data_IF_428884023224
#
_entry.id   IF_428884023224
#
_cell.length_a   1.000
_cell.length_b   1.000
_cell.length_c   1.000
_cell.angle_alpha   90.00
_cell.angle_beta   90.00
_cell.angle_gamma   90.00
#
_symmetry.space_group_name_H-M   'P 1'
#
loop_
_entity.id
_entity.type
_entity.pdbx_description
1 polymer ?
#
# COMPACT_ATOMS: atom_id res chain seq x y z
N UNK A 1 -23.87 27.95 -60.87
CA UNK A 1 -24.30 29.03 -61.66
C UNK A 1 -24.37 29.71 -60.19
N UNK A 2 -22.96 30.96 -60.44
CA UNK A 2 -22.97 32.24 -60.05
C UNK A 2 -23.06 32.68 -58.31
N UNK A 3 -22.33 32.96 -57.81
CA UNK A 3 -22.19 34.35 -57.30
C UNK A 3 -22.83 34.77 -55.57
N UNK A 4 -21.95 35.45 -54.66
CA UNK A 4 -22.31 35.61 -53.59
C UNK A 4 -20.94 35.98 -52.86
N UNK A 5 -20.42 37.23 -53.54
CA UNK A 5 -19.07 37.59 -52.43
C UNK A 5 -19.84 39.04 -51.81
N UNK A 6 -19.08 39.74 -50.72
CA UNK A 6 -18.77 40.76 -50.16
C UNK A 6 -19.96 41.02 -48.89
N UNK A 7 -19.24 41.49 -47.72
CA UNK A 7 -18.10 42.13 -47.19
C UNK A 7 -18.02 42.35 -46.11
N UNK A 8 -17.10 42.44 -45.31
CA UNK A 8 -16.22 43.01 -43.99
C UNK A 8 -17.01 43.49 -42.92
N UNK A 9 -16.53 43.47 -41.96
CA UNK A 9 -16.31 44.23 -40.62
C UNK A 9 -15.13 44.05 -39.70
N UNK A 10 -14.26 44.53 -40.12
CA UNK A 10 -12.32 44.58 -38.99
C UNK A 10 -12.76 45.46 -37.99
N UNK A 11 -12.59 44.81 -37.04
CA UNK A 11 -12.37 44.91 -35.45
C UNK A 11 -11.02 44.13 -34.90
N UNK A 12 -9.66 44.84 -34.52
CA UNK A 12 -9.06 43.95 -33.04
C UNK A 12 -7.73 43.35 -33.55
N UNK A 13 -6.34 43.95 -33.61
CA UNK A 13 -5.66 43.43 -33.20
C UNK A 13 -5.30 43.04 -31.67
N UNK A 14 -4.79 42.01 -31.37
CA UNK A 14 -3.96 41.54 -30.00
C UNK A 14 -5.13 40.48 -29.12
N UNK A 15 -4.64 39.63 -28.96
CA UNK A 15 -4.53 38.63 -28.19
C UNK A 15 -3.67 37.77 -28.41
N UNK A 16 -2.25 37.81 -28.62
CA UNK A 16 -1.10 36.80 -28.59
C UNK A 16 -1.05 36.32 -26.93
N UNK A 17 -1.95 34.61 -26.94
CA UNK A 17 -1.99 34.08 -25.85
C UNK A 17 -0.65 33.68 -25.53
N UNK A 18 -0.02 33.86 -24.66
CA UNK A 18 1.10 33.35 -24.23
C UNK A 18 1.74 31.76 -24.07
N UNK A 19 1.48 30.88 -25.39
CA UNK A 19 1.52 29.86 -25.48
C UNK A 19 3.25 29.73 -24.98
N UNK A 20 3.88 29.34 -23.62
CA UNK A 20 5.01 29.01 -23.46
C UNK A 20 5.18 27.52 -23.86
N UNK A 21 5.64 27.23 -25.22
CA UNK A 21 6.54 26.42 -25.51
C UNK A 21 7.75 25.67 -25.04
N UNK A 22 6.86 24.82 -24.21
CA UNK A 22 8.34 24.13 -23.92
C UNK A 22 8.90 23.29 -24.92
N UNK A 23 10.10 23.86 -25.56
CA UNK A 23 11.05 23.30 -26.29
C UNK A 23 11.66 22.75 -25.20
N UNK A 24 11.34 21.21 -25.22
CA UNK A 24 12.01 20.52 -24.51
C UNK A 24 13.19 20.35 -25.38
N UNK A 25 14.69 20.17 -25.54
CA UNK A 25 15.60 19.88 -26.00
C UNK A 25 15.52 18.92 -26.47
N UNK A 26 15.42 18.58 -28.04
CA UNK A 26 15.35 17.16 -28.42
C UNK A 26 17.24 16.82 -28.82
N UNK A 27 18.05 16.57 -27.03
CA UNK A 27 19.08 17.00 -28.03
C UNK A 27 19.39 16.15 -26.43
N UNK A 28 19.22 15.09 -25.49
CA UNK A 28 19.91 13.89 -25.03
C UNK A 28 19.00 12.57 -25.24
N UNK A 29 19.52 11.44 -25.08
CA UNK A 29 19.09 10.28 -25.41
C UNK A 29 18.81 10.35 -24.08
N UNK A 30 17.67 10.03 -23.95
CA UNK A 30 16.83 9.22 -23.27
C UNK A 30 16.87 7.80 -23.36
N UNK A 31 17.57 6.71 -22.70
CA UNK A 31 17.59 5.39 -23.42
C UNK A 31 16.48 4.97 -23.40
N UNK A 32 16.06 5.23 -24.51
CA UNK A 32 15.11 4.60 -25.27
C UNK A 32 15.04 2.78 -24.40
N UNK A 33 13.77 2.82 -24.02
CA UNK A 33 13.89 0.88 -24.00
C UNK A 33 13.87 0.43 -25.28
N UNK A 34 14.82 0.05 -26.17
CA UNK A 34 14.12 -0.33 -27.25
C UNK A 34 13.78 -1.25 -27.14
N UNK A 35 12.90 -0.91 -27.89
CA UNK A 35 11.14 -2.06 -28.09
C UNK A 35 12.13 -3.42 -28.38
N UNK A 36 12.52 -4.34 -27.52
CA UNK A 36 13.04 -5.26 -27.31
C UNK A 36 11.49 -6.66 -26.80
N UNK A 37 10.91 -6.30 -27.57
CA UNK A 37 9.71 -7.61 -27.74
C UNK A 37 8.63 -7.25 -26.36
N UNK A 38 8.27 -6.06 -26.39
CA UNK A 38 6.72 -6.11 -25.98
C UNK A 38 5.39 -6.40 -26.76
N UNK A 39 6.02 -6.86 -28.18
CA UNK A 39 5.33 -7.27 -28.88
C UNK A 39 5.76 -9.04 -28.85
N UNK A 40 6.31 -9.71 -28.22
CA UNK A 40 6.68 -11.30 -28.41
C UNK A 40 6.67 -12.08 -26.94
N UNK A 41 5.42 -10.91 -26.15
CA UNK A 41 5.38 -11.34 -24.70
C UNK A 41 4.01 -11.11 -24.49
N UNK A 42 3.02 -10.54 -25.14
CA UNK A 42 1.48 -10.92 -25.24
C UNK A 42 1.38 -12.10 -25.47
N UNK A 43 0.54 -12.91 -25.76
CA UNK A 43 -0.46 -12.61 -24.79
C UNK A 43 -0.71 -13.86 -24.24
N UNK A 44 0.06 -14.81 -23.73
CA UNK A 44 0.09 -16.00 -22.57
C UNK A 44 0.03 -15.60 -21.22
N UNK A 45 -0.21 -14.19 -21.05
CA UNK A 45 0.38 -14.06 -19.80
C UNK A 45 -1.53 -14.52 -18.75
N UNK A 46 -1.15 -14.89 -17.61
CA UNK A 46 -2.19 -15.41 -16.57
C UNK A 46 -3.21 -16.56 -17.01
N UNK A 47 -3.69 -16.12 -17.90
CA UNK A 47 -4.71 -17.15 -18.38
C UNK A 47 -4.59 -18.33 -19.14
N UNK A 48 -3.07 -19.37 -19.22
CA UNK A 48 -3.05 -20.17 -19.38
C UNK A 48 -4.27 -21.47 -18.85
N UNK A 49 -4.65 -21.58 -17.63
CA UNK A 49 -5.84 -22.33 -17.25
C UNK A 49 -7.23 -22.11 -18.15
N UNK A 50 -7.48 -20.72 -18.34
CA UNK A 50 -8.71 -20.47 -18.89
C UNK A 50 -9.05 -20.75 -20.70
N UNK A 51 -7.79 -19.65 -20.98
CA UNK A 51 -7.37 -20.02 -22.75
C UNK A 51 -7.33 -21.15 -23.16
N UNK A 52 -7.05 -22.41 -22.20
CA UNK A 52 -6.89 -24.17 -22.54
C UNK A 52 -8.62 -24.75 -22.38
N UNK A 53 -9.01 -23.83 -21.50
CA UNK A 53 -10.69 -24.61 -21.21
C UNK A 53 -10.03 -25.71 -20.36
N UNK A 54 -9.01 -25.61 -19.38
CA UNK A 54 -9.41 -26.64 -18.93
C UNK A 54 -10.39 -26.89 -17.41
N UNK A 55 -10.88 -27.68 -17.12
CA UNK A 55 -12.10 -27.70 -16.05
C UNK A 55 -11.47 -27.84 -14.81
N UNK A 56 -12.32 -27.50 -13.57
CA UNK A 56 -12.45 -27.38 -12.37
C UNK A 56 -11.09 -28.35 -11.63
N UNK A 57 -11.30 -29.69 -11.56
CA UNK A 57 -10.23 -30.55 -11.48
C UNK A 57 -9.08 -30.40 -12.09
N UNK A 58 -8.87 -30.11 -13.48
CA UNK A 58 -7.69 -30.01 -13.63
C UNK A 58 -7.25 -28.45 -13.11
N UNK A 59 -7.34 -27.72 -13.02
CA UNK A 59 -6.97 -26.50 -12.34
C UNK A 59 -6.67 -26.94 -10.70
N UNK A 60 -7.46 -27.21 -10.12
CA UNK A 60 -7.38 -28.08 -8.75
C UNK A 60 -5.75 -29.19 -8.91
N UNK A 61 -6.24 -29.36 -9.75
CA UNK A 61 -4.95 -30.77 -9.83
C UNK A 61 -3.29 -29.72 -10.26
N UNK A 62 -3.26 -28.89 -10.55
CA UNK A 62 -2.26 -27.91 -11.20
C UNK A 62 -1.94 -26.93 -9.98
N UNK A 63 -2.95 -26.96 -9.01
CA UNK A 63 -2.62 -25.78 -8.26
C UNK A 63 -1.76 -26.55 -6.80
N UNK A 64 -2.53 -28.12 -6.49
CA UNK A 64 -1.70 -28.71 -5.89
C UNK A 64 -0.21 -28.92 -6.25
N UNK A 65 0.08 -29.13 -7.63
CA UNK A 65 0.99 -30.08 -8.02
C UNK A 65 2.37 -28.43 -8.09
N UNK A 66 2.03 -27.08 -7.87
CA UNK A 66 2.31 -26.21 -8.37
C UNK A 66 2.77 -25.97 -6.61
N UNK A 67 2.02 -26.14 -5.47
CA UNK A 67 1.98 -25.64 -4.17
C UNK A 67 3.07 -26.57 -3.29
N UNK A 68 2.74 -28.19 -3.79
CA UNK A 68 4.13 -29.03 -3.69
C UNK A 68 4.98 -28.37 -4.48
N UNK A 69 5.25 -28.45 -5.69
CA UNK A 69 6.79 -27.57 -5.73
C UNK A 69 7.25 -26.72 -4.81
N UNK A 70 6.82 -25.69 -4.75
CA UNK A 70 7.24 -24.60 -3.73
C UNK A 70 7.17 -25.04 -2.52
N UNK A 71 7.03 -25.83 -2.05
CA UNK A 71 6.53 -26.20 -0.33
C UNK A 71 8.23 -27.16 -0.46
N UNK A 72 8.49 -28.09 -1.51
CA UNK A 72 9.77 -28.96 -1.70
C UNK A 72 10.88 -27.42 -1.59
N UNK A 73 10.65 -26.65 -2.26
CA UNK A 73 11.56 -25.50 -2.28
C UNK A 73 11.62 -24.55 -1.20
N UNK A 74 10.90 -24.80 -0.46
CA UNK A 74 10.43 -24.15 0.76
C UNK A 74 10.23 -22.86 0.54
N UNK A 75 9.26 -22.36 -0.12
CA UNK A 75 9.08 -21.35 -1.04
C UNK A 75 7.56 -21.33 -0.57
N UNK A 76 6.80 -19.95 -0.47
CA UNK A 76 5.11 -19.91 -0.17
C UNK A 76 5.17 -18.82 -1.90
N UNK A 77 3.75 -18.47 -2.33
CA UNK A 77 3.13 -17.64 -3.10
C UNK A 77 2.95 -16.29 -2.14
N UNK A 78 3.34 -14.70 -3.39
CA UNK A 78 3.46 -13.75 -2.88
C UNK A 78 2.79 -13.34 -4.06
N UNK A 79 1.22 -12.41 -3.81
CA UNK A 79 0.51 -11.97 -4.21
C UNK A 79 0.82 -10.42 -4.04
N UNK A 80 1.19 -9.64 -5.66
CA UNK A 80 1.45 -8.21 -4.92
C UNK A 80 0.69 -7.08 -5.97
N UNK A 81 0.00 -6.48 -5.78
CA UNK A 81 -0.65 -5.14 -6.23
C UNK A 81 0.54 -4.16 -6.50
N UNK A 82 0.19 -3.33 -7.50
CA UNK A 82 1.29 -2.67 -7.83
C UNK A 82 1.32 -1.55 -7.60
N UNK A 83 -0.04 -0.49 -7.99
CA UNK A 83 -0.35 1.01 -7.81
C UNK A 83 -0.47 1.05 -6.28
N UNK A 84 0.23 2.03 -6.08
CA UNK A 84 -0.53 2.49 -4.41
C UNK A 84 0.81 1.30 -3.44
N UNK A 85 1.20 0.44 -3.91
CA UNK A 85 1.93 -1.03 -3.79
C UNK A 85 3.26 -1.06 -3.41
N UNK A 86 3.82 -1.05 -4.30
CA UNK A 86 5.22 -1.07 -5.13
C UNK A 86 5.60 0.44 -5.50
N UNK A 87 5.14 1.08 -6.09
CA UNK A 87 4.78 2.10 -6.78
C UNK A 87 3.77 3.37 -6.48
N UNK A 88 3.98 4.55 -7.27
CA UNK A 88 3.06 5.35 -7.63
C UNK A 88 3.23 5.96 -8.90
N UNK A 89 2.03 6.66 -9.39
CA UNK A 89 2.15 7.23 -10.61
C UNK A 89 1.02 8.66 -10.29
N UNK A 90 1.15 9.79 -11.22
CA UNK A 90 0.73 10.39 -11.39
C UNK A 90 0.56 10.88 -13.28
N UNK A 91 -0.66 11.18 -13.72
CA UNK A 91 -0.34 11.85 -14.86
C UNK A 91 0.51 13.13 -14.60
N UNK A 92 1.28 13.28 -16.20
CA UNK A 92 2.42 14.76 -16.08
C UNK A 92 1.28 15.96 -15.91
N UNK A 93 0.36 16.29 -16.25
CA UNK A 93 -0.59 17.70 -16.20
C UNK A 93 -0.86 17.62 -15.17
N UNK A 94 -0.73 16.55 -14.09
CA UNK A 94 -1.66 16.87 -12.66
C UNK A 94 -0.47 17.47 -11.63
N UNK A 95 0.69 17.63 -12.08
CA UNK A 95 1.57 17.73 -11.25
C UNK A 95 1.26 19.40 -10.43
N UNK A 96 1.94 19.52 -9.38
CA UNK A 96 1.68 20.78 -8.86
C UNK A 96 3.37 21.53 -9.36
N UNK A 97 3.13 22.69 -9.25
CA UNK A 97 4.40 23.33 -10.14
C UNK A 97 5.35 23.48 -9.10
N UNK A 98 5.35 22.72 -7.80
CA UNK A 98 6.79 22.71 -6.78
C UNK A 98 6.69 21.55 -6.75
N UNK A 99 5.92 20.40 -7.54
CA UNK A 99 6.33 18.88 -8.33
C UNK A 99 7.03 19.12 -9.40
N UNK A 100 6.69 19.76 -10.33
CA UNK A 100 7.20 19.66 -11.61
C UNK A 100 8.51 20.17 -11.87
N UNK A 101 8.82 21.26 -10.63
CA UNK A 101 10.33 21.74 -10.63
C UNK A 101 11.20 21.26 -9.89
N UNK A 102 10.71 20.07 -8.77
CA UNK A 102 11.30 19.24 -8.86
C UNK A 102 11.84 17.96 -8.94
N UNK A 103 10.82 17.83 -9.67
CA UNK A 103 11.05 16.42 -10.94
C UNK A 103 11.99 16.45 -12.40
N UNK A 104 12.00 17.91 -12.26
CA UNK A 104 12.81 18.07 -13.57
C UNK A 104 13.97 18.47 -12.98
N UNK A 105 14.66 19.08 -11.67
CA UNK A 105 15.60 19.24 -10.90
C UNK A 105 16.51 17.59 -11.18
N UNK A 106 15.46 16.90 -10.53
CA UNK A 106 16.08 15.27 -10.40
C UNK A 106 15.71 14.69 -12.13
N UNK A 107 15.14 14.79 -12.73
CA UNK A 107 15.39 14.23 -14.09
C UNK A 107 16.86 14.32 -15.28
N UNK A 108 16.97 15.63 -14.78
CA UNK A 108 18.13 16.57 -15.77
C UNK A 108 19.82 15.86 -14.89
N UNK A 109 19.48 15.28 -13.85
CA UNK A 109 20.77 14.29 -13.57
C UNK A 109 20.83 12.79 -14.33
N UNK A 110 22.03 12.62 -14.80
CA UNK A 110 22.42 11.21 -15.43
C UNK A 110 21.50 10.35 -15.07
N UNK A 111 20.72 9.33 -15.44
CA UNK A 111 20.53 7.91 -15.37
C UNK A 111 21.26 7.17 -14.70
N UNK A 112 21.15 6.67 -13.37
CA UNK A 112 21.89 6.07 -12.69
C UNK A 112 20.72 4.92 -12.40
N UNK A 113 21.09 3.59 -11.80
CA UNK A 113 20.27 2.49 -11.61
C UNK A 113 19.91 2.74 -10.08
N UNK A 114 20.28 3.79 -9.50
CA UNK A 114 19.46 4.33 -8.40
C UNK A 114 18.53 4.85 -8.62
N UNK A 115 18.00 5.48 -9.87
CA UNK A 115 16.83 6.73 -10.14
C UNK A 115 15.49 5.32 -9.82
N UNK A 116 14.32 6.52 -9.25
CA UNK A 116 13.28 5.65 -8.98
C UNK A 116 11.87 6.62 -9.71
N UNK A 117 12.21 7.57 -10.19
CA UNK A 117 11.15 8.24 -11.13
C UNK A 117 11.42 8.25 -12.17
N UNK A 118 10.23 7.70 -13.35
CA UNK A 118 10.55 7.53 -14.86
C UNK A 118 8.77 8.19 -15.07
N UNK A 119 10.03 8.31 -16.27
CA UNK A 119 8.46 9.78 -17.32
C UNK A 119 8.02 8.24 -18.59
N UNK A 120 7.03 7.51 -18.55
CA UNK A 120 6.44 6.76 -19.74
C UNK A 120 5.27 7.40 -20.34
N UNK A 121 4.87 6.80 -21.88
CA UNK A 121 3.95 7.36 -22.19
C UNK A 121 3.01 5.82 -22.32
N UNK A 122 1.56 6.25 -21.70
CA UNK A 122 1.09 4.76 -21.46
C UNK A 122 -0.17 4.77 -22.72
N UNK A 123 -0.05 3.68 -23.50
CA UNK A 123 -1.10 3.73 -24.87
C UNK A 123 -2.30 3.85 -24.17
N UNK A 124 -3.44 4.30 -24.79
CA UNK A 124 -4.98 4.72 -24.79
C UNK A 124 -5.86 5.19 -25.60
N UNK A 125 -6.74 5.65 -25.60
CA UNK A 125 -7.75 6.60 -26.58
C UNK A 125 -7.34 7.82 -26.98
N UNK A 126 -6.31 8.16 -25.54
CA UNK A 126 -5.73 9.34 -26.01
C UNK A 126 -4.32 9.19 -25.19
N UNK A 127 -3.41 9.43 -26.30
CA UNK A 127 -1.95 9.48 -25.23
C UNK A 127 -1.86 9.77 -24.21
N UNK A 128 -1.24 9.74 -22.95
CA UNK A 128 -0.90 9.82 -21.70
C UNK A 128 0.34 9.98 -21.13
N UNK A 129 1.22 10.98 -20.81
CA UNK A 129 2.44 10.95 -20.28
C UNK A 129 2.23 10.53 -18.71
N UNK A 130 2.94 9.68 -18.01
CA UNK A 130 2.81 9.57 -16.43
C UNK A 130 4.06 9.46 -16.03
N UNK A 131 4.36 10.09 -14.76
CA UNK A 131 5.52 10.10 -13.82
C UNK A 131 5.07 8.64 -13.05
N UNK A 132 5.70 8.10 -12.91
CA UNK A 132 5.60 6.80 -12.11
C UNK A 132 6.81 7.20 -10.92
N UNK A 133 6.76 6.62 -9.26
CA UNK A 133 7.60 6.59 -8.70
C UNK A 133 7.68 5.32 -7.82
N UNK A 134 8.87 4.76 -7.83
CA UNK A 134 8.69 3.39 -7.44
C UNK A 134 9.09 3.82 -5.77
N UNK A 135 8.63 2.71 -4.91
CA UNK A 135 8.79 2.97 -3.83
C UNK A 135 9.73 2.53 -3.30
N UNK A 136 10.44 3.48 -1.60
CA UNK A 136 11.68 3.14 -1.55
C UNK A 136 11.97 1.31 -0.99
N UNK A 137 12.93 1.25 -1.17
CA UNK A 137 13.69 -0.19 -0.72
C UNK A 137 12.90 -1.30 -1.73
N UNK A 138 11.97 -0.71 -2.81
CA UNK A 138 11.16 -1.81 -3.38
C UNK A 138 12.15 -2.72 -4.15
N UNK A 139 13.24 -2.87 -4.64
CA UNK A 139 13.76 -3.19 -5.75
C UNK A 139 15.16 -4.31 -4.94
N UNK A 140 15.45 -4.27 -3.37
CA UNK A 140 15.96 -5.02 -2.24
C UNK A 140 14.39 -5.74 -2.17
N UNK A 141 13.53 -5.44 -1.53
CA UNK A 141 12.52 -6.19 -1.25
C UNK A 141 12.15 -7.01 -2.40
N UNK A 142 11.67 -6.68 -3.57
CA UNK A 142 11.95 -8.21 -4.62
C UNK A 142 12.76 -8.75 -4.45
N UNK A 143 13.60 -8.43 -4.47
CA UNK A 143 15.05 -9.58 -4.53
C UNK A 143 15.03 -10.88 -3.39
N UNK A 144 15.02 -9.92 -2.26
CA UNK A 144 14.82 -10.72 -0.73
C UNK A 144 13.65 -11.65 -0.79
N UNK A 145 12.71 -10.65 -1.39
CA UNK A 145 11.39 -11.94 -1.41
C UNK A 145 11.53 -12.80 -2.37
N UNK A 146 11.98 -13.02 -3.22
CA UNK A 146 12.10 -14.30 -4.47
C UNK A 146 12.85 -15.44 -3.73
N UNK A 147 13.83 -15.24 -2.80
CA UNK A 147 14.51 -16.16 -2.13
C UNK A 147 13.15 -17.16 -1.30
N UNK A 148 12.15 -16.28 -0.63
CA UNK A 148 11.33 -17.21 0.27
C UNK A 148 9.88 -17.31 -0.43
N UNK A 149 9.70 -16.34 -2.43
CA UNK A 149 8.49 -16.61 -2.46
C UNK A 149 8.21 -17.10 -4.01
N UNK A 150 7.57 -17.46 -4.52
CA UNK A 150 6.80 -17.45 -6.05
C UNK A 150 6.09 -15.75 -6.08
N UNK A 151 6.66 -14.73 -6.93
CA UNK A 151 5.95 -13.78 -7.09
C UNK A 151 5.20 -13.52 -8.24
N UNK A 152 3.88 -13.45 -7.55
CA UNK A 152 2.52 -12.43 -8.83
C UNK A 152 2.37 -11.34 -8.61
N UNK A 153 2.15 -10.32 -9.77
CA UNK A 153 1.53 -8.88 -10.06
C UNK A 153 0.18 -9.18 -10.04
N UNK A 154 -0.58 -8.92 -9.53
CA UNK A 154 -1.82 -8.81 -9.65
C UNK A 154 -2.56 -7.22 -9.32
N UNK A 155 -3.40 -6.72 -10.44
CA UNK A 155 -3.70 -5.03 -10.61
C UNK A 155 -4.60 -4.72 -11.30
N UNK A 156 -5.03 -3.62 -10.59
CA UNK A 156 -6.41 -3.32 -11.22
C UNK A 156 -6.00 -2.45 -12.61
N UNK A 157 -4.92 -1.98 -12.78
CA UNK A 157 -4.64 -1.83 -14.14
C UNK A 157 -4.85 -2.26 -15.01
N UNK A 158 -5.13 -1.93 -16.35
CA UNK A 158 -5.03 -2.51 -17.44
C UNK A 158 -3.99 -2.64 -17.59
N UNK A 159 -3.74 -4.05 -18.67
CA UNK A 159 -3.06 -4.72 -19.49
C UNK A 159 -1.57 -4.12 -19.64
N UNK A 160 -1.84 -2.81 -20.46
CA UNK A 160 -0.50 -2.27 -21.07
C UNK A 160 0.04 -1.82 -19.87
N UNK A 161 -0.78 -1.00 -19.23
CA UNK A 161 0.05 0.01 -17.86
C UNK A 161 0.53 -0.97 -17.07
N UNK A 162 0.08 -2.20 -16.72
CA UNK A 162 0.45 -3.17 -15.61
C UNK A 162 2.01 -3.69 -16.36
N UNK A 163 1.92 -3.74 -17.74
CA UNK A 163 3.06 -4.49 -18.30
C UNK A 163 3.96 -3.16 -17.85
N UNK A 164 4.19 -1.90 -18.12
CA UNK A 164 4.74 -0.82 -18.14
C UNK A 164 5.31 -0.97 -16.63
N UNK A 165 4.17 -0.92 -15.20
CA UNK A 165 5.26 -1.11 -14.24
C UNK A 165 5.68 -2.09 -13.71
N UNK A 166 5.61 -3.57 -14.08
CA UNK A 166 6.41 -4.51 -14.09
C UNK A 166 7.70 -4.41 -15.04
N UNK A 167 7.74 -3.48 -15.98
CA UNK A 167 9.12 -3.72 -16.60
C UNK A 167 10.45 -2.11 -16.06
N UNK A 168 9.50 -1.51 -15.33
CA UNK A 168 10.22 -0.52 -14.46
C UNK A 168 10.56 -0.91 -12.77
N UNK A 169 9.63 -2.20 -12.10
CA UNK A 169 10.15 -2.78 -10.94
C UNK A 169 11.25 -3.97 -11.32
N UNK A 170 10.96 -4.70 -12.43
CA UNK A 170 11.60 -6.08 -12.74
C UNK A 170 11.94 -5.63 -14.27
N UNK A 171 13.06 -4.68 -14.50
CA UNK A 171 13.64 -5.06 -16.06
C UNK A 171 13.96 -5.84 -16.84
N UNK A 172 14.89 -7.00 -15.56
CA UNK A 172 15.10 -8.53 -16.14
C UNK A 172 14.38 -9.68 -16.76
N UNK A 173 13.29 -8.90 -15.96
CA UNK A 173 12.12 -9.68 -15.89
C UNK A 173 12.42 -11.63 -15.01
N UNK A 174 13.31 -11.15 -13.75
CA UNK A 174 13.77 -12.12 -13.18
C UNK A 174 12.86 -12.77 -11.87
N UNK A 175 11.37 -11.86 -11.10
CA UNK A 175 10.68 -11.73 -10.27
C UNK A 175 9.70 -12.29 -10.71
N UNK A 176 8.60 -11.80 -12.05
CA UNK A 176 7.22 -11.86 -11.73
C UNK A 176 7.38 -12.42 -13.50
N UNK A 177 8.26 -12.75 -13.94
CA UNK A 177 7.85 -13.62 -15.18
C UNK A 177 6.68 -13.28 -16.16
N UNK A 178 6.34 -14.47 -15.96
CA UNK A 178 4.43 -14.62 -16.81
C UNK A 178 3.34 -14.75 -15.74
N UNK A 179 3.60 -13.93 -14.32
CA UNK A 179 2.68 -14.02 -13.65
C UNK A 179 2.14 -12.88 -13.12
N UNK A 180 1.56 -12.80 -13.98
CA UNK A 180 1.03 -10.77 -14.45
C UNK A 180 -0.89 -10.58 -14.53
N UNK A 181 -1.16 -10.56 -13.73
CA UNK A 181 -2.59 -10.11 -13.58
C UNK A 181 -2.90 -8.63 -13.81
N UNK A 182 -3.95 -8.64 -14.64
CA UNK A 182 -4.32 -7.11 -14.72
C UNK A 182 -5.91 -7.07 -14.90
N UNK A 183 -6.41 -6.01 -15.21
CA UNK A 183 -7.79 -6.08 -14.82
C UNK A 183 -8.80 -6.52 -15.66
N UNK A 184 -8.41 -6.37 -16.81
CA UNK A 184 -8.69 -7.02 -18.36
C UNK A 184 -9.35 -9.34 -17.80
N UNK A 185 -8.06 -9.56 -16.85
CA UNK A 185 -8.22 -11.10 -16.55
C UNK A 185 -9.45 -11.39 -15.82
N UNK A 186 -9.80 -10.19 -15.20
CA UNK A 186 -11.26 -10.63 -14.10
C UNK A 186 -12.35 -9.68 -13.99
N UNK A 187 -12.26 -8.26 -14.86
CA UNK A 187 -13.23 -7.40 -15.11
C UNK A 187 -14.79 -7.82 -15.07
N UNK A 188 -14.56 -9.25 -15.52
CA UNK A 188 -15.93 -9.70 -15.68
C UNK A 188 -16.41 -10.88 -14.97
N UNK A 189 -15.48 -10.95 -13.81
CA UNK A 189 -15.44 -12.17 -13.00
C UNK A 189 -15.85 -11.88 -11.59
N UNK A 190 -16.75 -12.19 -10.48
CA UNK A 190 -16.43 -11.17 -9.15
C UNK A 190 -17.47 -10.07 -8.93
N UNK A 191 -17.83 -8.95 -9.70
CA UNK A 191 -18.06 -8.29 -9.73
C UNK A 191 -17.04 -7.02 -10.17
N UNK A 192 -15.91 -7.77 -10.30
CA UNK A 192 -14.62 -6.75 -10.86
C UNK A 192 -13.82 -6.71 -10.01
N UNK A 193 -14.10 -7.65 -8.55
CA UNK A 193 -12.97 -7.98 -7.33
C UNK A 193 -11.62 -8.77 -8.24
N UNK A 194 -10.57 -8.84 -7.36
CA UNK A 194 -9.78 -9.79 -7.34
C UNK A 194 -9.88 -10.90 -6.77
N UNK A 195 -9.25 -11.88 -7.39
CA UNK A 195 -9.81 -13.21 -6.59
C UNK A 195 -8.57 -14.32 -6.88
N UNK A 196 -8.15 -14.94 -6.26
CA UNK A 196 -6.97 -15.84 -6.16
C UNK A 196 -7.64 -17.55 -7.20
N UNK A 197 -8.48 -16.91 -7.95
CA UNK A 197 -8.42 -18.31 -9.00
C UNK A 197 -8.01 -17.76 -10.14
N UNK A 198 -7.03 -16.60 -10.17
CA UNK A 198 -6.14 -16.75 -11.13
C UNK A 198 -4.65 -17.30 -10.75
N UNK A 199 -4.91 -17.62 -9.71
CA UNK A 199 -3.27 -17.95 -9.16
C UNK A 199 -3.21 -19.46 -9.08
N UNK A 200 -2.29 -19.86 -9.59
CA UNK A 200 -2.29 -21.70 -9.67
C UNK A 200 -1.50 -22.00 -8.28
N UNK A 201 -1.96 -21.69 -6.99
CA UNK A 201 -1.75 -22.30 -6.02
C UNK A 201 -2.92 -22.07 -5.52
N UNK A 202 -2.10 -23.49 -4.09
CA UNK A 202 -3.75 -23.52 -2.85
C UNK A 202 -3.32 -21.81 -1.87
N UNK A 203 -4.52 -21.70 -1.48
CA UNK A 203 -4.84 -20.17 -0.62
C UNK A 203 -4.01 -20.69 0.65
N UNK A 204 -3.93 -22.23 1.06
CA UNK A 204 -2.99 -21.89 2.60
C UNK A 204 -1.90 -21.38 2.77
N UNK A 205 -1.23 -21.40 1.00
CA UNK A 205 -0.16 -21.11 0.78
C UNK A 205 0.25 -19.74 0.23
N UNK A 206 -0.73 -18.69 -0.03
CA UNK A 206 -0.78 -17.73 -0.83
C UNK A 206 -0.89 -15.92 0.32
N UNK A 207 0.09 -15.49 0.29
CA UNK A 207 -0.12 -14.29 0.88
C UNK A 207 -0.46 -12.88 -0.22
N UNK A 208 -0.99 -11.91 0.33
CA UNK A 208 -1.89 -11.15 -0.44
C UNK A 208 -1.27 -9.76 0.10
N UNK A 209 -0.30 -9.07 -0.21
CA UNK A 209 0.02 -7.68 -0.04
C UNK A 209 -0.87 -6.59 -1.30
N UNK A 210 -1.72 -5.46 -0.57
CA UNK A 210 -2.62 -4.73 -1.22
C UNK A 210 -2.98 -4.16 -0.43
N UNK A 211 -3.16 -2.61 -0.90
CA UNK A 211 -3.68 -1.10 -0.14
C UNK A 211 -5.11 -1.42 -0.27
N UNK A 212 -5.73 -2.18 -0.26
CA UNK A 212 -7.14 -2.01 -0.54
C UNK A 212 -7.52 -3.62 -0.01
N UNK A 213 -8.53 -3.87 1.08
CA UNK A 213 -8.70 -5.17 1.23
C UNK A 213 -9.99 -5.43 0.53
N UNK A 214 -10.78 -4.39 0.00
CA UNK A 214 -11.96 -4.38 -0.37
C UNK A 214 -12.27 -4.52 -1.86
N UNK A 215 -10.59 -4.24 -2.65
CA UNK A 215 -10.31 -4.52 -3.68
C UNK A 215 -10.34 -6.39 -3.83
N UNK A 216 -10.38 -7.26 -2.69
CA UNK A 216 -10.38 -8.96 -3.09
C UNK A 216 -11.98 -9.45 -2.79
N UNK A 217 -12.09 -10.72 -3.47
CA UNK A 217 -13.55 -11.35 -2.66
C UNK A 217 -13.24 -11.30 -1.16
N UNK A 218 -14.81 -11.40 -0.43
CA UNK A 218 -14.96 -11.39 1.43
C UNK A 218 -13.72 -12.92 1.61
N UNK A 219 -14.15 -14.26 0.73
CA UNK A 219 -13.17 -15.43 0.80
C UNK A 219 -12.01 -15.10 0.87
N UNK A 220 -11.10 -14.66 0.56
CA UNK A 220 -9.42 -14.63 0.14
C UNK A 220 -9.30 -13.11 0.96
N UNK A 221 -10.12 -12.59 1.70
CA UNK A 221 -9.28 -10.97 2.44
C UNK A 221 -8.92 -11.70 3.51
N UNK A 222 -8.75 -12.57 3.99
CA UNK A 222 -8.56 -13.73 5.21
C UNK A 222 -6.47 -13.69 4.87
N UNK A 223 -5.76 -13.98 3.16
CA UNK A 223 -4.69 -14.05 3.10
C UNK A 223 -4.40 -12.52 2.89
N UNK A 224 -4.81 -11.27 2.79
CA UNK A 224 -4.32 -10.14 2.72
C UNK A 224 -3.77 -9.25 3.97
N UNK A 225 -2.49 -9.11 3.83
CA UNK A 225 -1.56 -8.30 4.18
C UNK A 225 -2.07 -7.00 4.30
N UNK A 226 -2.46 -6.06 4.75
CA UNK A 226 -3.11 -4.52 4.21
C UNK A 226 -1.99 -3.67 4.37
N UNK A 227 -1.53 -3.54 3.36
CA UNK A 227 -0.64 -2.56 3.25
C UNK A 227 -0.89 -1.02 3.00
N UNK A 228 0.02 -0.38 4.36
CA UNK A 228 0.09 1.68 3.64
C UNK A 228 0.10 1.50 2.47
N UNK A 229 -1.29 2.65 1.99
CA UNK A 229 -0.78 3.31 0.50
C UNK A 229 0.23 4.08 0.36
N UNK A 230 1.20 3.33 -0.61
CA UNK A 230 1.79 4.66 -0.96
C UNK A 230 1.72 5.51 -1.73
N UNK A 231 1.53 6.85 -1.27
CA UNK A 231 1.34 8.12 -1.70
C UNK A 231 2.91 9.22 -1.76
N UNK A 232 3.20 9.30 -2.93
CA UNK A 232 4.35 10.55 -3.14
C UNK A 232 3.65 11.89 -4.10
N UNK A 233 3.17 11.66 -4.83
CA UNK A 233 2.45 12.97 -5.61
C UNK A 233 0.96 13.30 -4.84
N UNK A 234 0.95 14.73 -5.19
CA UNK A 234 -0.64 15.00 -4.24
C UNK A 234 -1.69 14.24 -5.47
N UNK A 235 -2.59 14.28 -4.53
CA UNK A 235 -3.91 13.70 -5.11
C UNK A 235 -4.70 14.82 -5.79
N UNK A 236 -5.32 14.63 -6.89
CA UNK A 236 -6.44 15.68 -7.58
C UNK A 236 -7.34 16.27 -6.50
N UNK A 237 -8.04 15.19 -5.44
CA UNK A 237 -9.00 15.50 -4.62
C UNK A 237 -8.59 16.48 -3.62
N UNK A 238 -7.10 16.44 -3.81
CA UNK A 238 -6.54 17.07 -2.18
C UNK A 238 -5.46 18.24 -2.66
N UNK A 239 -5.97 19.04 -3.80
CA UNK A 239 -5.58 20.05 -4.58
C UNK A 239 -6.01 21.38 -3.58
N UNK A 240 -6.96 21.18 -3.02
CA UNK A 240 -7.03 22.31 -2.34
C UNK A 240 -7.05 22.26 -0.42
N UNK A 241 -6.27 20.80 -0.67
CA UNK A 241 -5.73 21.04 0.96
C UNK A 241 -4.48 21.23 1.01
N UNK A 242 -4.11 22.51 2.60
CA UNK A 242 -2.69 22.87 3.08
C UNK A 242 -1.55 22.03 3.29
N UNK A 243 -2.03 20.47 3.57
CA UNK A 243 -1.36 19.51 3.36
C UNK A 243 -0.17 19.12 1.80
N UNK A 244 1.49 18.98 2.08
CA UNK A 244 1.91 18.89 1.03
C UNK A 244 2.14 17.48 0.88
N UNK A 245 2.26 17.20 -0.30
CA UNK A 245 2.96 15.87 -0.58
C UNK A 245 4.30 15.83 -0.72
N UNK A 246 4.55 14.26 -0.61
CA UNK A 246 6.01 13.63 -0.45
C UNK A 246 7.19 14.57 -1.56
N UNK A 247 6.63 14.52 -3.08
CA UNK A 247 7.38 14.90 -3.86
C UNK A 247 7.69 16.60 -3.77
N UNK A 248 6.35 17.47 -3.01
CA UNK A 248 6.21 18.69 -2.55
C UNK A 248 7.81 18.77 -1.44
N UNK A 249 7.36 18.46 -0.37
CA UNK A 249 8.54 18.52 0.74
C UNK A 249 9.60 17.69 0.52
N UNK A 250 10.13 17.29 -0.71
CA UNK A 250 10.98 16.48 -0.87
C UNK A 250 11.77 15.14 -0.22
N UNK A 251 10.92 14.60 0.15
CA UNK A 251 11.10 13.78 0.94
C UNK A 251 10.36 12.07 0.81
N UNK A 252 10.35 11.37 1.26
CA UNK A 252 9.64 9.94 0.62
C UNK A 252 9.38 9.10 1.88
N UNK A 253 8.46 8.42 2.01
CA UNK A 253 8.39 7.14 2.89
C UNK A 253 9.39 6.76 3.08
N UNK A 254 9.12 6.46 4.50
CA UNK A 254 10.45 5.73 5.61
C UNK A 254 10.92 4.41 5.50
N UNK A 255 10.99 3.41 6.19
CA UNK A 255 11.77 2.34 6.38
C UNK A 255 10.87 0.97 6.37
N UNK A 256 9.42 1.71 5.53
CA UNK A 256 7.80 0.76 5.76
C UNK A 256 8.22 -0.50 4.95
N UNK A 257 8.82 -0.37 3.77
CA UNK A 257 8.65 -1.87 2.93
C UNK A 257 9.90 -2.84 3.61
N UNK A 258 11.05 -1.93 4.15
CA UNK A 258 11.99 -2.58 4.95
C UNK A 258 11.19 -3.52 6.47
N UNK A 259 10.55 -2.71 6.94
CA UNK A 259 10.21 -3.39 8.30
C UNK A 259 8.79 -4.57 7.35
N UNK A 260 8.36 -4.18 6.80
CA UNK A 260 7.27 -5.38 5.88
C UNK A 260 7.95 -6.13 5.87
N UNK A 261 9.13 -6.64 5.05
CA UNK A 261 9.79 -7.54 4.74
C UNK A 261 10.46 -8.32 5.79
N UNK A 262 10.53 -7.94 6.98
CA UNK A 262 10.91 -8.94 8.33
C UNK A 262 9.80 -9.38 8.81
N UNK A 263 8.18 -8.84 8.25
CA UNK A 263 7.02 -9.73 8.35
C UNK A 263 7.27 -11.00 7.89
N UNK A 264 7.38 -10.85 6.90
CA UNK A 264 8.02 -11.70 5.68
C UNK A 264 8.52 -12.84 5.79
N UNK A 265 9.48 -12.46 6.03
CA UNK A 265 10.36 -13.61 7.08
C UNK A 265 10.14 -13.94 8.00
N UNK A 266 9.07 -13.29 9.22
CA UNK A 266 9.01 -13.89 10.22
C UNK A 266 8.19 -15.11 9.85
N UNK A 267 6.89 -14.27 8.99
CA UNK A 267 5.39 -15.49 8.41
C UNK A 267 6.74 -16.89 8.05
N UNK A 268 7.18 -16.57 6.93
CA UNK A 268 7.39 -17.89 6.24
C UNK A 268 8.57 -18.74 7.19
N UNK A 269 9.11 -18.00 8.27
CA UNK A 269 10.35 -18.83 9.04
C UNK A 269 9.55 -19.70 10.05
N UNK A 270 8.23 -19.32 10.43
CA UNK A 270 7.32 -19.37 11.26
C UNK A 270 6.30 -20.73 10.44
N UNK A 271 6.17 -20.55 9.59
CA UNK A 271 5.23 -21.26 8.70
C UNK A 271 6.05 -22.87 7.89
N UNK A 272 7.74 -23.07 7.87
CA UNK A 272 8.31 -24.12 7.66
C UNK A 272 9.06 -24.23 8.91
N UNK A 273 8.51 -24.09 10.29
CA UNK A 273 9.26 -24.05 11.45
C UNK A 273 8.85 -25.69 12.13
N UNK A 274 9.41 -27.12 11.87
CA UNK A 274 9.06 -27.81 11.88
C UNK A 274 8.67 -28.44 13.76
N UNK A 275 9.78 -27.77 14.28
CA UNK A 275 9.86 -27.97 16.06
C UNK A 275 8.10 -27.36 16.58
N UNK A 276 7.92 -26.36 16.02
CA UNK A 276 6.47 -25.72 16.29
C UNK A 276 4.99 -26.41 15.31
N UNK A 277 5.28 -26.82 14.33
CA UNK A 277 4.11 -27.28 13.70
C UNK A 277 3.92 -28.42 13.68
N UNK A 278 2.92 -29.67 14.49
CA UNK A 278 3.23 -30.97 14.17
C UNK A 278 2.73 -31.56 13.08
N UNK A 279 1.84 -30.56 12.20
CA UNK A 279 1.70 -31.57 11.22
C UNK A 279 2.44 -31.28 9.63
N UNK A 280 1.99 -32.00 8.72
CA UNK A 280 2.40 -31.80 7.28
C UNK A 280 2.25 -30.44 6.49
N UNK A 281 3.64 -30.01 6.15
CA UNK A 281 3.72 -28.67 5.20
C UNK A 281 2.49 -28.39 4.38
N UNK A 282 2.25 -29.50 3.49
CA UNK A 282 0.70 -29.29 2.73
C UNK A 282 -0.39 -29.12 3.47
N UNK A 283 -0.55 -29.44 4.77
CA UNK A 283 -1.96 -29.09 5.65
C UNK A 283 -1.47 -27.66 6.77
N UNK A 284 -0.43 -27.28 6.49
CA UNK A 284 -0.20 -26.09 6.90
C UNK A 284 -1.51 -24.54 6.36
N UNK A 285 -1.56 -23.73 7.01
CA UNK A 285 -2.51 -22.58 6.39
C UNK A 285 -1.52 -21.30 6.96
N UNK A 286 -1.09 -20.69 6.01
CA UNK A 286 -0.35 -19.31 5.91
C UNK A 286 -0.97 -18.25 6.93
N UNK A 287 -3.00 -18.25 6.76
CA UNK A 287 -3.71 -17.51 7.19
C UNK A 287 -3.60 -17.73 9.02
N UNK A 288 -3.64 -19.01 9.35
CA UNK A 288 -3.22 -19.14 10.46
C UNK A 288 -2.47 -18.60 11.30
N UNK A 289 -0.72 -18.89 10.47
CA UNK A 289 0.07 -18.19 10.66
C UNK A 289 0.08 -16.55 11.02
N UNK A 290 -0.40 -16.19 10.17
CA UNK A 290 -0.64 -14.51 10.11
C UNK A 290 -1.72 -14.35 11.42
N UNK A 291 -2.37 -15.30 10.97
CA UNK A 291 -3.85 -14.55 12.67
C UNK A 291 -2.61 -15.15 14.32
N UNK A 292 -2.06 -15.76 14.14
CA UNK A 292 -1.03 -15.95 15.63
C UNK A 292 -0.19 -15.01 15.35
N UNK A 293 0.62 -14.29 14.60
CA UNK A 293 1.50 -13.40 14.51
C UNK A 293 0.93 -12.18 14.79
N UNK A 294 -0.20 -11.57 14.33
CA UNK A 294 -0.73 -10.66 14.53
C UNK A 294 -1.76 -10.83 15.85
N UNK A 295 -2.36 -11.73 16.36
CA UNK A 295 -2.70 -11.91 17.72
C UNK A 295 -1.66 -12.13 19.07
N UNK A 296 0.01 -11.85 19.12
CA UNK A 296 0.01 -11.91 19.71
C UNK A 296 0.60 -10.45 20.09
N UNK A 297 0.48 -9.43 19.33
CA UNK A 297 0.98 -7.76 19.71
C UNK A 297 0.21 -7.26 20.26
N UNK A 298 -0.85 -7.20 20.58
CA UNK A 298 -1.52 -6.32 21.79
C UNK A 298 -2.26 -7.92 22.76
N UNK A 299 -1.48 -8.87 23.21
CA UNK A 299 -2.20 -10.21 24.25
C UNK A 299 -1.83 -9.78 25.32
N UNK A 300 -3.15 -9.70 26.22
CA UNK A 300 -3.32 -9.17 27.11
C UNK A 300 -3.54 -7.59 27.60
N UNK A 301 -3.35 -6.38 25.95
CA UNK A 301 -4.49 -5.43 26.38
C UNK A 301 -5.92 -5.75 26.39
N UNK A 302 -6.20 -5.06 27.67
CA UNK A 302 -8.20 -4.93 27.52
C UNK A 302 -8.06 -3.19 27.37
N UNK A 303 -8.97 -3.37 26.49
CA UNK A 303 -9.10 -2.00 25.65
C UNK A 303 -10.44 -1.32 25.41
N UNK A 304 -11.01 -0.24 26.44
CA UNK A 304 -12.21 0.33 26.21
C UNK A 304 -12.01 1.56 25.15
N UNK A 305 -12.98 2.40 24.45
CA UNK A 305 -13.15 2.82 23.68
C UNK A 305 -14.25 3.86 23.96
N UNK A 306 -13.85 5.35 23.75
CA UNK A 306 -15.00 6.57 23.67
C UNK A 306 -16.36 6.28 23.36
N UNK A 307 -17.78 6.17 23.56
CA UNK A 307 -18.77 5.94 22.92
C UNK A 307 -18.82 6.43 21.84
N UNK A 308 -18.39 7.97 22.07
CA UNK A 308 -18.46 9.10 20.68
C UNK A 308 -17.51 9.18 19.55
N UNK A 309 -16.18 8.08 19.66
CA UNK A 309 -15.32 7.46 19.00
C UNK A 309 -15.91 7.06 16.76
N UNK A 310 -15.38 7.85 16.54
CA UNK A 310 -16.39 7.74 14.87
C UNK A 310 -15.77 6.90 14.14
N UNK A 311 -14.60 6.11 14.43
CA UNK A 311 -14.27 5.26 13.84
C UNK A 311 -13.82 3.75 14.96
N UNK A 312 -14.75 3.87 16.09
CA UNK A 312 -14.95 2.55 16.95
C UNK A 312 -15.08 1.38 16.61
N UNK A 313 -16.13 1.44 15.68
CA UNK A 313 -15.78 -0.16 15.11
C UNK A 313 -14.84 -0.71 13.78
N UNK A 314 -14.10 0.05 13.67
CA UNK A 314 -13.21 -0.33 12.87
C UNK A 314 -11.74 0.05 13.98
N UNK A 315 -11.06 0.50 14.41
CA UNK A 315 -10.40 0.60 15.83
C UNK A 315 -10.52 -1.31 16.62
N UNK A 316 -11.67 -0.96 16.62
CA UNK A 316 -12.36 -2.11 17.55
C UNK A 316 -11.52 -3.70 17.27
N UNK A 317 -11.96 -3.77 15.59
CA UNK A 317 -11.62 -4.80 14.67
C UNK A 317 -10.30 -4.99 14.64
N UNK A 318 -9.52 -4.08 14.59
CA UNK A 318 -8.07 -3.58 14.66
C UNK A 318 -7.35 -4.31 15.55
N UNK A 319 -7.82 -4.13 17.26
CA UNK A 319 -7.43 -4.43 18.39
C UNK A 319 -7.68 -5.95 18.46
N UNK A 320 -8.89 -5.87 18.17
CA UNK A 320 -9.20 -7.64 18.49
C UNK A 320 -8.13 -8.76 17.29
N UNK A 321 -8.21 -7.90 16.10
CA UNK A 321 -7.18 -8.77 15.06
C UNK A 321 -5.62 -9.08 16.10
N UNK A 322 -5.20 -8.18 16.74
CA UNK A 322 -4.27 -7.79 17.13
C UNK A 322 -4.06 -8.99 18.50
N UNK A 323 -4.99 -9.19 18.74
CA UNK A 323 -5.18 -9.90 20.33
C UNK A 323 -5.26 -9.23 21.51
N UNK A 324 -5.96 -8.05 21.54
CA UNK A 324 -7.11 -7.42 22.27
C UNK A 324 -7.99 -7.68 22.72
N UNK A 325 -8.36 -7.48 23.95
CA UNK A 325 -9.70 -7.91 24.36
C UNK A 325 -10.31 -6.48 24.62
N UNK A 326 -11.32 -5.78 23.90
CA UNK A 326 -12.37 -5.15 23.73
C UNK A 326 -13.23 -4.85 24.51
N UNK A 327 -13.66 -4.05 25.27
CA UNK A 327 -14.99 -3.83 26.41
C UNK A 327 -15.91 -2.66 25.95
N UNK A 328 -17.09 -2.60 26.25
CA UNK A 328 -17.88 -1.45 26.00
C UNK A 328 -17.84 -0.15 27.18
N UNK A 329 -17.80 -0.86 28.17
CA UNK A 329 -17.46 -0.37 29.55
C UNK A 329 -15.94 -0.51 30.41
N UNK A 330 -16.10 0.19 31.27
CA UNK A 330 -15.02 0.54 31.92
C UNK A 330 -14.72 0.20 33.01
N UNK A 331 -13.60 -1.08 33.68
CA UNK A 331 -13.82 -1.72 34.55
C UNK A 331 -12.33 -2.07 35.08
N UNK A 332 -11.79 -2.11 36.30
CA UNK A 332 -11.05 -2.35 36.71
C UNK A 332 -9.91 -3.22 36.06
N UNK A 333 -10.03 -3.91 35.26
CA UNK A 333 -8.89 -5.07 34.20
C UNK A 333 -9.04 -4.61 32.95
N UNK A 334 -9.18 -2.86 32.60
CA UNK A 334 -9.14 -2.54 31.81
C UNK A 334 -7.74 -1.93 31.69
N UNK A 335 -6.79 -1.90 30.30
CA UNK A 335 -5.85 -1.14 30.61
C UNK A 335 -5.42 -0.02 30.02
N UNK A 336 -6.10 -0.15 28.86
CA UNK A 336 -5.81 1.45 27.73
C UNK A 336 -7.38 1.52 27.24
N UNK A 337 -7.71 3.13 27.61
CA UNK A 337 -8.99 3.90 26.74
C UNK A 337 -8.30 4.59 25.66
N UNK A 338 -8.87 4.29 24.61
CA UNK A 338 -8.45 4.40 23.29
C UNK A 338 -9.34 6.25 23.16
N UNK A 339 -9.40 7.16 23.15
CA UNK A 339 -10.05 8.14 23.10
C UNK A 339 -9.48 9.75 22.23
N UNK A 340 -10.19 10.57 21.48
CA UNK A 340 -9.70 11.74 20.87
C UNK A 340 -9.36 12.73 22.09
N UNK A 341 -10.15 13.13 23.12
CA UNK A 341 -10.67 13.93 23.84
C UNK A 341 -10.11 13.61 25.46
N UNK A 342 -9.63 14.27 26.64
CA UNK A 342 -9.62 13.96 27.73
C UNK A 342 -10.46 14.13 28.75
N UNK A 343 -11.94 14.96 28.08
CA UNK A 343 -12.93 15.17 28.55
C UNK A 343 -13.85 14.03 29.20
N UNK A 344 -14.03 12.97 28.25
CA UNK A 344 -15.20 11.78 28.40
C UNK A 344 -14.88 11.00 30.01
N UNK A 345 -15.95 10.48 29.97
CA UNK A 345 -15.90 9.53 31.36
C UNK A 345 -15.09 8.57 31.16
N UNK A 346 -14.93 7.78 29.89
CA UNK A 346 -13.73 6.71 30.13
C UNK A 346 -12.24 7.65 29.95
N UNK A 347 -12.18 8.76 29.50
CA UNK A 347 -10.82 9.22 29.46
C UNK A 347 -10.24 9.84 30.87
N UNK A 348 -11.23 9.92 32.18
CA UNK A 348 -11.22 10.81 33.07
C UNK A 348 -11.22 9.60 34.34
N UNK A 349 -11.63 8.42 33.86
CA UNK A 349 -12.24 6.98 34.46
C UNK A 349 -10.26 6.95 34.20
N UNK A 350 -9.89 6.48 33.29
CA UNK A 350 -8.16 6.35 32.80
C UNK A 350 -7.32 7.08 33.71
N UNK A 351 -7.25 8.34 33.79
CA UNK A 351 -6.61 8.57 34.88
C UNK A 351 -6.56 8.79 35.72
N UNK A 352 -7.83 8.41 36.56
CA UNK A 352 -8.19 8.50 37.84
C UNK A 352 -7.48 7.28 38.33
N UNK A 353 -7.78 5.99 37.61
CA UNK A 353 -7.51 4.61 38.03
C UNK A 353 -5.90 4.51 37.47
N UNK A 354 -5.36 5.60 36.86
CA UNK A 354 -3.63 5.64 36.10
C UNK A 354 -4.03 4.24 35.57
N UNK A 355 -4.55 4.25 34.15
CA UNK A 355 -4.38 3.50 33.12
C UNK A 355 -4.04 4.32 32.15
N UNK A 356 -3.77 3.32 31.15
CA UNK A 356 -3.18 4.42 29.45
C UNK A 356 -4.28 5.12 28.86
N UNK A 357 -4.28 6.37 28.60
CA UNK A 357 -5.20 7.04 27.76
C UNK A 357 -4.47 7.41 26.45
N UNK A 358 -4.79 6.54 25.43
CA UNK A 358 -3.94 7.02 24.12
C UNK A 358 -4.98 7.23 22.87
N UNK A 359 -4.75 7.93 22.17
CA UNK A 359 -4.79 8.75 20.72
C UNK A 359 -5.00 7.27 19.99
N UNK A 360 -6.09 6.91 19.35
CA UNK A 360 -6.66 6.11 18.26
C UNK A 360 -5.64 5.66 17.62
N UNK A 361 -4.21 6.64 17.10
CA UNK A 361 -3.33 6.28 16.65
C UNK A 361 -2.19 5.41 16.66
N UNK A 362 -2.53 4.70 18.34
CA UNK A 362 -1.56 3.82 18.86
C UNK A 362 -1.94 2.52 18.54
N UNK A 363 -3.56 2.07 18.08
CA UNK A 363 -3.67 0.64 17.53
C UNK A 363 -3.33 0.95 16.02
N UNK A 364 -3.61 2.16 15.23
CA UNK A 364 -3.00 2.24 13.94
C UNK A 364 -1.54 2.07 13.88
N UNK A 365 -0.91 2.54 14.31
CA UNK A 365 0.88 2.39 14.33
C UNK A 365 0.97 0.84 14.93
N UNK A 366 0.38 0.22 15.62
CA UNK A 366 0.87 -1.45 16.69
C UNK A 366 0.12 -2.09 14.97
N UNK A 367 -0.94 -1.86 14.38
CA UNK A 367 -1.19 -2.63 13.14
C UNK A 367 -0.41 -2.91 12.19
N UNK A 368 0.25 -1.55 12.05
CA UNK A 368 1.12 -1.41 10.44
C UNK A 368 2.43 -1.87 11.08
N UNK A 369 3.07 -1.64 12.01
CA UNK A 369 3.96 -2.31 12.62
C UNK A 369 4.06 -3.57 13.21
N UNK A 370 3.23 -4.21 13.75
CA UNK A 370 3.08 -5.99 14.01
C UNK A 370 3.32 -5.73 15.63
N UNK A 371 3.79 -4.77 16.39
CA UNK A 371 4.14 -4.54 17.38
C UNK A 371 3.43 -3.30 18.41
N UNK A 372 3.59 -3.92 19.34
CA UNK A 372 2.45 -3.06 20.28
C UNK A 372 3.51 -1.58 20.37
N UNK A 373 2.85 -0.46 19.81
CA UNK A 373 3.93 0.91 19.91
C UNK A 373 3.55 1.07 21.46
N UNK A 374 4.80 1.65 22.09
CA UNK A 374 4.78 2.42 23.04
C UNK A 374 3.37 3.82 23.40
N UNK A 375 3.16 3.28 24.54
CA UNK A 375 1.97 4.40 25.05
C UNK A 375 2.13 5.65 24.96
N UNK A 376 3.32 6.19 25.49
CA UNK A 376 3.68 7.50 25.70
C UNK A 376 4.03 8.76 24.16
N UNK A 377 3.88 7.68 23.30
CA UNK A 377 3.97 8.22 21.74
C UNK A 377 2.84 9.06 21.50
N UNK A 378 1.54 8.45 22.11
CA UNK A 378 0.27 8.41 21.05
C UNK A 378 -0.54 9.40 22.39
N UNK A 379 0.06 10.19 23.45
CA UNK A 379 -0.99 11.14 23.99
C UNK A 379 -2.39 11.60 23.97
N UNK A 380 -3.00 12.15 24.00
CA UNK A 380 -4.47 12.20 23.68
C UNK A 380 -4.30 14.15 24.52
N UNK A 381 -3.91 15.03 23.58
CA UNK A 381 -3.59 16.44 24.27
C UNK A 381 -5.00 17.29 24.24
N UNK A 382 -5.14 18.53 25.13
CA UNK A 382 -6.26 19.23 24.57
C UNK A 382 -6.26 19.97 23.55
N UNK A 383 -5.36 20.10 22.77
CA UNK A 383 -4.88 21.39 21.63
C UNK A 383 -5.80 20.14 20.37
N UNK A 384 -5.96 19.62 20.34
CA UNK A 384 -6.49 18.41 19.37
C UNK A 384 -8.28 19.07 19.47
N UNK A 385 -9.01 19.43 20.82
CA UNK A 385 -10.33 19.78 20.28
C UNK A 385 -10.19 20.97 19.74
N UNK A 386 -9.33 22.01 19.34
CA UNK A 386 -9.40 23.46 19.23
C UNK A 386 -9.10 23.40 17.71
N UNK A 387 -9.11 22.08 16.68
CA UNK A 387 -8.59 21.90 15.83
C UNK A 387 -9.65 21.01 14.74
N UNK A 388 -10.32 20.34 15.73
CA UNK A 388 -11.70 19.58 15.36
C UNK A 388 -12.90 20.62 15.42
N UNK A 389 -13.35 21.10 16.66
CA UNK A 389 -13.99 22.45 16.87
C UNK A 389 -14.22 23.11 15.55
N UNK A 390 -12.93 23.76 15.17
CA UNK A 390 -12.92 24.33 14.02
C UNK A 390 -13.19 23.23 12.85
N UNK A 391 -13.11 22.02 12.63
CA UNK A 391 -13.60 21.49 11.19
C UNK A 391 -14.94 21.47 11.42
N UNK A 392 -15.85 21.10 12.54
CA UNK A 392 -17.19 20.57 13.30
C UNK A 392 -18.06 22.26 12.73
N UNK A 393 -17.49 23.85 12.87
CA UNK A 393 -17.98 24.53 13.27
C UNK A 393 -18.05 25.09 11.45
N UNK A 394 -17.25 24.60 10.70
CA UNK A 394 -17.36 24.87 9.23
C UNK A 394 -18.24 24.08 8.69
N UNK A 395 -18.17 22.46 9.11
CA UNK A 395 -19.02 21.63 8.39
C UNK A 395 -20.27 22.07 8.43
N UNK A 396 -21.10 22.77 9.36
CA UNK A 396 -22.57 23.15 9.32
C UNK A 396 -23.08 24.07 8.58
N UNK A 397 -22.55 24.84 6.98
CA UNK A 397 -22.59 25.35 6.24
C UNK A 397 -22.80 24.70 5.04
N UNK A 398 -22.38 23.64 4.58
CA UNK A 398 -22.61 22.75 3.48
C UNK A 398 -23.81 21.70 3.43
N UNK A 399 -24.41 21.64 3.08
CA UNK A 399 -25.91 20.69 2.76
C UNK A 399 -25.38 19.41 2.61
N UNK A 400 -25.28 18.21 2.96
CA UNK A 400 -24.97 17.10 3.15
C UNK A 400 -25.33 15.70 1.88
N UNK A 401 -24.40 15.41 1.46
CA UNK A 401 -25.20 14.23 0.00
C UNK A 401 -24.12 13.13 1.51
N UNK A 402 -25.05 12.00 1.26
CA UNK A 402 -24.29 10.82 2.47
C UNK A 402 -23.74 9.77 1.76
N UNK A 403 -22.58 10.05 0.98
CA UNK A 403 -21.61 9.19 0.09
C UNK A 403 -20.55 9.25 0.55
N UNK A 404 -19.49 10.19 1.74
CA UNK A 404 -18.50 10.24 1.97
C UNK A 404 -17.63 10.23 3.09
N UNK A 405 -17.14 9.31 3.90
CA UNK A 405 -16.54 9.19 5.40
C UNK A 405 -15.08 8.14 4.82
N UNK A 406 -14.08 9.24 4.57
CA UNK A 406 -13.16 8.79 4.77
C UNK A 406 -11.93 10.38 4.98
N UNK A 407 -11.37 9.87 6.39
CA UNK A 407 -10.27 10.95 7.23
C UNK A 407 -8.60 10.04 6.94
N UNK A 408 -8.23 10.04 5.62
CA UNK A 408 -6.99 9.68 5.50
C UNK A 408 -5.68 10.52 5.93
N UNK A 409 -5.82 11.82 6.23
CA UNK A 409 -5.01 12.70 6.89
C UNK A 409 -4.67 12.54 7.72
N UNK A 410 -5.08 12.41 8.94
CA UNK A 410 -4.55 11.97 10.51
C UNK A 410 -4.20 10.81 10.62
N UNK A 411 -4.12 9.26 9.53
CA UNK A 411 -3.59 8.40 9.28
C UNK A 411 -1.79 8.71 8.86
N UNK A 412 -1.42 9.47 8.23
CA UNK A 412 0.10 10.18 7.76
C UNK A 412 0.80 10.73 8.73
N UNK A 413 0.58 11.76 9.39
CA UNK A 413 1.06 12.58 10.24
C UNK A 413 1.54 11.95 11.30
N UNK A 414 0.44 10.81 12.13
CA UNK A 414 0.56 10.06 13.38
C UNK A 414 2.05 8.52 12.74
N UNK A 415 1.59 8.42 11.71
CA UNK A 415 2.66 6.70 11.16
C UNK A 415 4.06 7.47 10.72
N UNK A 416 4.33 8.64 9.95
CA UNK A 416 5.56 9.01 10.17
C UNK A 416 6.77 9.20 11.99
N UNK A 417 5.48 9.97 12.80
CA UNK A 417 5.78 10.26 13.52
C UNK A 417 6.62 8.82 14.59
N UNK A 418 5.51 7.95 14.14
CA UNK A 418 5.73 6.76 14.96
C UNK A 418 6.82 5.97 14.18
N UNK A 419 6.96 5.80 12.92
CA UNK A 419 7.96 5.14 12.67
C UNK A 419 9.58 6.43 12.70
N UNK A 420 9.50 7.50 12.62
CA UNK A 420 10.20 8.23 13.49
C UNK A 420 11.24 8.10 14.70
N UNK A 421 10.03 7.94 15.86
CA UNK A 421 10.34 7.83 16.83
C UNK A 421 10.93 6.64 17.20
N UNK A 422 10.77 5.15 16.62
CA UNK A 422 11.21 4.17 16.59
C UNK A 422 12.62 4.32 16.14
N UNK A 423 13.16 5.12 15.35
CA UNK A 423 14.79 5.39 15.00
C UNK A 423 15.58 5.82 16.57
N UNK A 424 14.73 6.42 17.11
CA UNK A 424 15.42 7.57 18.25
C UNK A 424 15.18 6.68 19.81
N UNK A 425 14.64 5.55 19.70
CA UNK A 425 14.28 4.84 20.85
C UNK A 425 15.29 3.66 20.89
N UNK A 426 15.22 3.03 19.58
CA UNK A 426 16.67 1.67 19.41
C UNK A 426 17.72 2.07 18.83
N UNK A 427 18.61 2.87 19.31
CA UNK A 427 19.67 3.46 18.64
C UNK A 427 20.27 1.87 17.99
N UNK A 428 20.94 2.10 16.71
CA UNK A 428 21.42 1.45 16.05
C UNK A 428 21.97 0.03 16.14
N UNK A 429 21.33 -0.42 16.87
CA UNK A 429 21.03 -1.69 17.09
C UNK A 429 19.84 -2.54 16.73
N UNK A 430 19.69 -3.11 15.27
CA UNK A 430 18.95 -4.30 14.77
C UNK A 430 19.76 -5.23 14.58
N UNK A 431 18.82 -6.30 15.44
CA UNK A 431 19.56 -7.50 15.83
C UNK A 431 19.95 -8.40 14.42
N UNK A 432 21.41 -8.34 14.64
CA UNK A 432 21.62 -9.71 13.33
C UNK A 432 21.72 -11.04 13.95
N UNK A 433 20.92 -11.58 12.61
CA UNK A 433 20.96 -12.99 12.92
C UNK A 433 22.09 -13.72 12.47
N UNK A 434 23.38 -14.33 13.51
CA UNK A 434 23.88 -14.93 12.74
C UNK A 434 23.66 -16.37 13.72
N UNK A 435 23.63 -17.60 12.68
CA UNK A 435 23.59 -19.01 13.11
C UNK A 435 23.32 -18.84 13.93
N UNK A 436 21.51 -18.43 14.12
CA UNK A 436 20.12 -19.36 14.72
C UNK A 436 20.60 -18.96 16.38
N UNK A 437 21.05 -18.61 16.81
CA UNK A 437 21.21 -18.25 18.33
C UNK A 437 21.00 -16.86 18.60
N UNK A 438 20.23 -16.62 19.86
CA UNK A 438 20.15 -14.84 20.43
C UNK A 438 20.98 -14.64 21.66
N UNK A 439 22.12 -14.12 20.79
CA UNK A 439 23.10 -13.49 21.72
C UNK A 439 23.31 -12.09 22.26
N UNK A 440 22.73 -11.66 23.63
CA UNK A 440 23.43 -9.92 23.47
C UNK A 440 24.76 -9.58 23.24
N UNK A 441 24.81 -8.75 22.52
CA UNK A 441 25.86 -8.24 22.56
C UNK A 441 26.64 -7.32 23.05
N UNK A 442 27.31 -7.04 24.62
CA UNK A 442 27.58 -5.86 25.64
C UNK A 442 27.97 -4.70 25.20
#
# INVERSE_FOLDING_TARGET
>A
MDCGSDGDREIGSDERSNMHKVEINKGTSIPEIKDASASCLCDDCANFAVTFSFNDDQIEGLRKANTHEMLYHRKLHLVLNLDHTLLTRTNLNNLTPEEEEYLDSQMTKPPDLSREVFLAQVPGPKMKYMVFKLRPFVRAFLKEASDMFEIYAYTNASRSLAWKMVVLLDPLNEYFGRRVISREDFCITHEGKKCLDLVLAQESTVLILDDKQEAWTEQNQKNIVLMHKYRYFREKREQNSELKSHCELKTDEGVYLEVLLQHLKRIHSRFFDDQVMCDNLIDRDVREVLKTLQGDVLKGCKIAFNPLQANKLQLWKMAEQLGATCVEQVDPSVTHVVATHVGTTESRWAVEENKFLVHPSWIEASTCMWQKSHEDNFPVNEDDNIRQQKMAEQSCDEQMDPAATTAPSLQLCCMEASISLCKESNGDKFPVVEDGKFTCSS
#
